data_IF_946742104335
#
_entry.id   IF_946742104335
#
_cell.length_a   1.000
_cell.length_b   1.000
_cell.length_c   1.000
_cell.angle_alpha   90.00
_cell.angle_beta   90.00
_cell.angle_gamma   90.00
#
_symmetry.space_group_name_H-M   'P 1'
#
loop_
_entity.id
_entity.type
_entity.pdbx_description
1 polymer ?
#
# COMPACT_ATOMS: atom_id res chain seq x y z
N UNK A 1 2.62 -17.25 -6.42
CA UNK A 1 1.44 -16.34 -7.13
C UNK A 1 1.83 -15.25 -6.46
N UNK A 2 2.41 -14.30 -6.89
CA UNK A 2 2.68 -12.83 -6.09
C UNK A 2 1.85 -11.83 -6.42
N UNK A 3 1.45 -11.03 -5.14
CA UNK A 3 0.29 -9.69 -5.12
C UNK A 3 1.09 -8.71 -4.65
N UNK A 4 1.28 -7.64 -5.68
CA UNK A 4 1.80 -6.44 -5.46
C UNK A 4 0.68 -5.34 -4.74
N UNK A 5 1.26 -5.16 -3.62
CA UNK A 5 -0.43 -4.33 -2.89
C UNK A 5 -0.59 -3.01 -3.10
N UNK A 6 1.25 -2.09 -3.48
CA UNK A 6 0.53 -0.95 -3.68
C UNK A 6 2.20 -0.62 -4.96
N UNK A 7 1.86 -0.56 -6.34
CA UNK A 7 1.98 0.24 -7.03
C UNK A 7 1.31 1.60 -8.16
N UNK A 8 2.05 2.38 -8.39
CA UNK A 8 1.81 3.21 -9.11
C UNK A 8 1.39 3.49 -10.27
N UNK A 9 0.63 3.47 -11.77
CA UNK A 9 0.75 3.95 -12.83
C UNK A 9 1.88 4.81 -13.46
N UNK A 10 2.95 3.61 -13.92
CA UNK A 10 3.78 5.15 -14.66
C UNK A 10 5.65 4.26 -14.29
N UNK A 11 6.24 4.69 -14.73
CA UNK A 11 7.73 3.81 -14.78
C UNK A 11 8.01 4.05 -13.20
N UNK A 12 8.32 5.13 -12.89
CA UNK A 12 8.89 6.16 -11.85
C UNK A 12 8.21 7.22 -10.39
N UNK A 13 8.85 7.87 -10.15
CA UNK A 13 7.82 9.05 -9.43
C UNK A 13 8.23 10.60 -10.24
N UNK A 14 8.97 10.09 -11.29
CA UNK A 14 8.79 11.84 -12.28
C UNK A 14 7.13 11.39 -13.26
N UNK A 15 7.49 10.55 -13.67
CA UNK A 15 6.69 9.87 -14.67
C UNK A 15 5.29 9.59 -14.52
N UNK A 16 5.22 9.54 -12.68
CA UNK A 16 3.39 8.80 -12.55
C UNK A 16 2.96 10.09 -12.68
N UNK A 17 3.34 11.73 -12.44
CA UNK A 17 2.36 12.47 -12.79
C UNK A 17 2.05 12.74 -14.14
N UNK A 18 3.00 12.54 -15.78
CA UNK A 18 2.51 12.31 -16.65
C UNK A 18 1.47 11.66 -17.09
N UNK A 19 0.76 10.59 -16.31
CA UNK A 19 -0.40 9.78 -16.97
C UNK A 19 -1.63 10.77 -17.34
N UNK A 20 -2.08 10.46 -18.11
CA UNK A 20 -3.43 10.97 -18.81
C UNK A 20 -4.39 10.31 -19.35
N UNK A 21 -5.58 10.35 -19.80
CA UNK A 21 -6.60 9.57 -20.61
C UNK A 21 -6.00 9.15 -21.86
N UNK A 22 -4.89 9.76 -22.25
CA UNK A 22 -4.50 9.49 -23.89
C UNK A 22 -3.40 8.50 -23.68
N UNK A 23 -2.66 7.97 -22.47
CA UNK A 23 -2.02 7.20 -22.28
C UNK A 23 -1.33 6.35 -21.20
N UNK A 24 -2.63 6.35 -20.72
CA UNK A 24 -2.76 4.99 -19.43
C UNK A 24 -2.84 4.07 -19.97
N UNK A 25 -3.08 3.55 -20.95
CA UNK A 25 -2.96 2.43 -21.81
C UNK A 25 -1.34 1.65 -22.12
N UNK A 26 -0.62 2.53 -22.60
CA UNK A 26 0.37 2.21 -22.64
C UNK A 26 0.95 1.78 -21.31
N UNK A 27 0.71 3.09 -20.60
CA UNK A 27 1.56 2.19 -18.97
C UNK A 27 1.26 1.39 -18.50
N UNK A 28 -0.14 0.80 -18.63
CA UNK A 28 -0.74 -0.58 -18.05
C UNK A 28 -0.54 -1.72 -18.95
N UNK A 29 0.33 -1.79 -20.20
CA UNK A 29 1.06 -2.55 -20.86
C UNK A 29 2.05 -2.62 -20.23
N UNK A 30 2.79 -1.53 -20.09
CA UNK A 30 4.15 -1.81 -19.54
C UNK A 30 4.50 -1.90 -17.93
N UNK A 31 3.34 -2.11 -17.22
CA UNK A 31 3.69 -2.54 -16.26
C UNK A 31 3.11 -3.60 -15.87
N UNK A 32 1.89 -4.59 -16.79
CA UNK A 32 1.87 -5.97 -16.66
C UNK A 32 3.10 -6.44 -17.15
N UNK A 33 3.84 -6.34 -18.31
CA UNK A 33 4.79 -6.72 -18.89
C UNK A 33 6.48 -6.70 -18.42
N UNK A 34 5.97 -6.18 -17.03
CA UNK A 34 7.11 -5.82 -15.84
C UNK A 34 6.57 -6.79 -14.96
N UNK A 35 5.32 -6.57 -14.40
CA UNK A 35 4.88 -7.91 -13.66
C UNK A 35 5.30 -9.51 -14.35
N UNK A 36 4.79 -9.81 -15.55
CA UNK A 36 5.49 -10.85 -16.17
C UNK A 36 6.61 -11.49 -15.79
N UNK A 37 7.57 -10.46 -16.05
CA UNK A 37 8.97 -10.20 -16.00
C UNK A 37 9.78 -10.80 -14.85
N UNK A 38 8.75 -9.80 -13.53
CA UNK A 38 8.63 -10.68 -12.47
C UNK A 38 8.29 -11.20 -11.45
N UNK A 39 7.74 -12.09 -12.13
CA UNK A 39 6.57 -12.97 -11.78
C UNK A 39 5.31 -12.62 -10.66
N UNK A 40 4.70 -11.12 -10.93
CA UNK A 40 3.95 -10.76 -10.40
C UNK A 40 2.56 -10.88 -10.79
N UNK A 41 1.39 -11.61 -9.81
CA UNK A 41 0.46 -12.01 -10.25
C UNK A 41 -0.46 -11.03 -10.45
N UNK A 42 -0.52 -10.13 -9.56
CA UNK A 42 -1.93 -9.07 -9.12
C UNK A 42 -0.69 -7.96 -8.46
N UNK A 43 -1.56 -7.03 -8.58
CA UNK A 43 -1.42 -5.36 -8.56
C UNK A 43 -2.26 -5.00 -8.19
N UNK A 44 -1.89 -3.91 -6.92
CA UNK A 44 -2.89 -2.66 -7.08
C UNK A 44 -1.76 -1.48 -7.06
N UNK A 45 -3.00 -0.75 -7.72
CA UNK A 45 -3.40 0.42 -8.25
C UNK A 45 -3.30 1.44 -7.58
N UNK A 46 -2.09 2.07 -6.88
CA UNK A 46 -2.22 3.23 -6.41
C UNK A 46 -2.66 4.87 -6.97
N UNK A 47 -3.85 5.09 -6.53
CA UNK A 47 -4.11 6.48 -6.83
C UNK A 47 -2.87 7.74 -6.55
N UNK A 48 -3.00 8.59 -7.26
CA UNK A 48 -2.21 9.93 -6.91
C UNK A 48 -3.28 11.26 -6.96
N UNK A 49 -4.27 11.76 -5.78
CA UNK A 49 -4.53 12.36 -5.55
C UNK A 49 -4.10 13.58 -4.87
N UNK A 50 -4.55 14.88 -5.34
CA UNK A 50 -5.44 15.62 -6.51
C UNK A 50 -4.85 15.58 -8.11
N UNK A 51 -3.81 14.98 -8.03
CA UNK A 51 -3.26 15.15 -9.55
C UNK A 51 -3.54 14.55 -10.22
N UNK A 52 -3.63 12.78 -9.78
CA UNK A 52 -4.43 12.00 -10.95
C UNK A 52 -5.61 11.84 -10.09
N UNK A 53 -6.33 11.49 -10.83
CA UNK A 53 -7.98 11.19 -10.32
C UNK A 53 -7.99 9.51 -10.07
N UNK A 54 -8.41 9.29 -9.49
CA UNK A 54 -8.96 7.76 -8.67
C UNK A 54 -9.77 6.88 -10.15
N UNK A 55 -10.45 7.71 -10.47
CA UNK A 55 -11.61 7.48 -11.90
C UNK A 55 -10.44 7.04 -13.05
N UNK A 56 -9.63 7.01 -13.06
CA UNK A 56 -8.32 6.67 -13.99
C UNK A 56 -7.65 5.28 -13.83
N UNK A 57 -7.84 5.59 -12.65
CA UNK A 57 -7.32 4.19 -12.07
C UNK A 57 -8.00 2.88 -12.50
N UNK A 58 -9.05 3.16 -11.69
CA UNK A 58 -10.13 2.25 -12.37
C UNK A 58 -10.68 2.01 -13.63
N UNK A 59 -10.45 2.71 -14.23
CA UNK A 59 -10.27 2.62 -16.11
C UNK A 59 -9.38 1.85 -16.35
N UNK A 60 -8.12 2.00 -15.74
CA UNK A 60 -6.81 1.17 -16.16
C UNK A 60 -7.33 -0.12 -15.76
N UNK A 61 -7.74 -0.24 -14.63
CA UNK A 61 -7.99 -2.05 -13.95
C UNK A 61 -9.11 -2.68 -14.99
N UNK A 62 -10.12 -2.10 -15.63
CA UNK A 62 -10.79 -2.46 -16.72
C UNK A 62 -10.08 -3.64 -17.60
N UNK A 63 -8.66 -2.66 -17.71
CA UNK A 63 -7.62 -3.15 -19.35
C UNK A 63 -7.16 -5.06 -19.09
N UNK A 64 -6.74 -4.65 -17.77
CA UNK A 64 -6.57 -6.63 -17.34
C UNK A 64 -7.34 -6.67 -15.79
N UNK A 65 -8.71 -6.81 -15.78
CA UNK A 65 -9.24 -6.84 -14.53
C UNK A 65 -8.80 -8.27 -14.00
N UNK A 66 -8.43 -9.31 -14.28
CA UNK A 66 -7.86 -10.22 -13.34
C UNK A 66 -6.79 -10.23 -12.56
N UNK A 67 -6.07 -9.32 -12.82
CA UNK A 67 -4.84 -9.30 -12.90
C UNK A 67 -4.57 -7.21 -11.88
N UNK A 68 -5.55 -6.28 -12.40
CA UNK A 68 -5.60 -5.56 -11.87
C UNK A 68 -6.77 -5.10 -10.61
N UNK A 69 -6.14 -4.92 -9.52
CA UNK A 69 -7.08 -4.23 -8.55
C UNK A 69 -6.29 -2.36 -8.66
N UNK A 70 -7.62 -1.54 -7.65
CA UNK A 70 -7.21 -0.17 -7.85
C UNK A 70 -7.36 0.23 -6.16
N UNK A 71 -6.55 1.09 -5.73
CA UNK A 71 -7.20 1.34 -4.61
C UNK A 71 -7.71 2.95 -4.60
N UNK A 72 -8.31 3.17 -3.63
CA UNK A 72 -9.13 4.88 -4.00
C UNK A 72 -8.06 5.83 -3.26
N UNK A 73 -8.35 7.09 -3.37
CA UNK A 73 -7.46 8.36 -2.91
C UNK A 73 -9.15 8.95 -2.69
N UNK A 74 -9.21 9.53 -1.46
CA UNK A 74 -10.10 10.41 -1.04
C UNK A 74 -9.90 11.81 -0.48
N UNK A 75 -9.86 12.66 -0.78
CA UNK A 75 -10.16 13.84 0.02
C UNK A 75 -11.09 13.90 1.06
N UNK A 76 -10.98 13.64 2.31
CA UNK A 76 -12.03 13.43 3.52
C UNK A 76 -13.19 14.94 3.26
N UNK A 77 -13.03 15.95 2.94
CA UNK A 77 -14.16 17.26 3.36
C UNK A 77 -14.10 17.42 2.02
N UNK A 78 -15.65 17.57 1.75
CA UNK A 78 -16.41 17.22 2.43
C UNK A 78 -17.18 16.10 2.51
N UNK A 79 -17.47 15.72 4.05
CA UNK A 79 -17.27 14.35 4.81
C UNK A 79 -18.59 13.61 4.09
N UNK A 80 -19.88 14.01 3.96
CA UNK A 80 -20.67 13.44 3.02
C UNK A 80 -20.28 12.94 1.94
N UNK A 81 -19.51 14.03 0.86
CA UNK A 81 -19.89 13.53 -0.37
C UNK A 81 -18.15 12.62 -0.42
N UNK A 82 -17.22 12.44 0.20
CA UNK A 82 -16.21 11.61 0.72
C UNK A 82 -16.55 10.66 1.37
N UNK A 83 -17.43 10.20 2.00
CA UNK A 83 -18.51 9.00 2.54
C UNK A 83 -19.26 8.10 0.71
N UNK A 84 -19.94 9.43 0.54
CA UNK A 84 -20.79 8.62 -1.12
C UNK A 84 -19.65 8.53 -1.70
N UNK A 85 -18.29 8.91 -2.49
CA UNK A 85 -17.68 8.61 -3.13
C UNK A 85 -16.85 7.76 -2.78
N UNK A 86 -16.41 6.87 -1.52
CA UNK A 86 -15.97 5.94 -0.84
C UNK A 86 -16.92 4.99 -1.60
N UNK A 87 -18.47 4.87 -0.79
CA UNK A 87 -19.20 4.00 -1.47
C UNK A 87 -19.11 3.11 -3.15
N UNK A 88 -19.40 4.72 -3.63
CA UNK A 88 -19.28 4.40 -5.48
C UNK A 88 -18.09 3.49 -6.05
N UNK A 89 -17.01 3.93 -5.66
CA UNK A 89 -15.59 3.30 -5.54
C UNK A 89 -15.51 1.84 -5.12
N UNK A 90 -15.98 1.89 -3.79
CA UNK A 90 -16.37 0.12 -3.38
C UNK A 90 -17.28 -0.66 -4.53
N UNK A 91 -18.12 0.16 -4.67
CA UNK A 91 -19.60 -0.23 -6.01
C UNK A 91 -18.78 -0.83 -7.22
N UNK A 92 -17.37 0.21 -7.44
CA UNK A 92 -16.89 0.51 -9.06
C UNK A 92 -15.72 -1.17 -8.38
N UNK A 93 -15.31 -1.55 -7.57
CA UNK A 93 -14.84 -2.70 -6.95
C UNK A 93 -12.96 -1.71 -6.67
N UNK A 94 -12.79 -1.13 -6.10
CA UNK A 94 -11.84 -0.60 -5.38
C UNK A 94 -11.25 -1.55 -4.11
N UNK A 95 -10.30 -1.91 -3.87
CA UNK A 95 -9.56 -2.70 -2.85
C UNK A 95 -9.13 -2.26 -1.65
N UNK A 96 -8.59 -0.59 -1.58
CA UNK A 96 -8.31 -0.10 -0.68
C UNK A 96 -8.36 1.02 -0.31
N UNK A 97 -8.44 1.78 0.48
CA UNK A 97 -8.32 3.06 0.70
C UNK A 97 -7.07 3.67 0.81
N UNK A 98 -6.40 4.56 -0.01
CA UNK A 98 -5.69 5.15 0.02
C UNK A 98 -5.24 6.60 1.04
N UNK A 99 -4.94 6.79 2.21
CA UNK A 99 -4.45 8.07 3.13
C UNK A 99 -3.39 8.57 2.57
N UNK A 100 -3.53 9.61 1.52
CA UNK A 100 -1.34 10.39 1.28
C UNK A 100 -1.59 11.08 1.91
N UNK A 101 -0.84 11.54 2.21
CA UNK A 101 -0.09 12.71 3.10
C UNK A 101 -0.50 14.28 2.17
N UNK A 102 -1.05 14.20 0.85
CA UNK A 102 -1.57 15.29 -0.18
C UNK A 102 -3.12 15.24 0.29
N UNK A 103 -3.75 14.37 0.75
CA UNK A 103 -5.11 14.41 0.23
C UNK A 103 -5.67 14.11 2.21
N UNK A 104 -5.10 14.48 2.99
CA UNK A 104 -5.22 14.36 4.37
C UNK A 104 -4.68 14.99 5.95
N UNK A 105 -5.35 15.33 6.52
CA UNK A 105 -4.71 15.73 7.80
C UNK A 105 -4.91 14.91 9.00
N UNK A 106 -4.11 14.23 9.64
CA UNK A 106 -4.37 13.35 10.64
C UNK A 106 -5.07 13.59 12.02
N UNK A 107 -4.86 14.67 11.73
CA UNK A 107 -5.91 15.64 13.33
C UNK A 107 -7.08 15.54 12.17
N UNK A 108 -7.41 15.82 11.22
CA UNK A 108 -8.67 15.99 11.03
C UNK A 108 -10.32 15.20 10.75
N UNK A 109 -10.76 14.99 11.95
CA UNK A 109 -12.14 13.74 11.80
C UNK A 109 -12.67 13.53 10.65
N UNK A 110 -12.65 14.41 9.79
CA UNK A 110 -12.63 13.94 8.59
C UNK A 110 -12.14 12.53 8.31
N UNK A 111 -11.46 12.46 8.05
CA UNK A 111 -10.28 11.60 7.93
C UNK A 111 -10.44 10.72 8.90
N UNK A 112 -10.54 10.59 10.42
CA UNK A 112 -11.07 9.42 11.42
C UNK A 112 -12.80 9.02 10.65
N UNK A 113 -13.45 9.54 10.09
CA UNK A 113 -14.91 9.32 9.57
C UNK A 113 -15.01 8.67 8.60
N UNK A 114 -13.81 8.93 7.55
CA UNK A 114 -13.84 7.96 6.63
C UNK A 114 -13.03 6.40 6.54
N UNK A 115 -11.75 6.69 7.69
CA UNK A 115 -11.37 5.20 8.01
C UNK A 115 -12.38 4.64 8.65
N UNK A 116 -13.31 4.83 8.95
CA UNK A 116 -14.76 4.84 9.77
C UNK A 116 -15.51 3.61 8.83
N UNK A 117 -15.61 4.20 7.80
CA UNK A 117 -16.53 3.78 7.04
C UNK A 117 -15.83 2.80 5.92
N UNK A 118 -14.50 2.85 5.91
CA UNK A 118 -13.77 1.88 5.28
C UNK A 118 -13.58 0.61 5.77
N UNK A 119 -13.74 0.68 6.88
CA UNK A 119 -13.41 -0.29 8.12
C UNK A 119 -14.61 -1.56 8.34
N UNK A 120 -16.04 -0.44 8.22
CA UNK A 120 -17.05 -1.33 7.88
C UNK A 120 -17.61 -1.46 7.15
N UNK A 121 -16.47 -1.65 5.93
CA UNK A 121 -16.70 -2.61 4.72
C UNK A 121 -15.93 -3.37 4.36
N UNK A 122 -15.51 -3.89 5.55
CA UNK A 122 -13.94 -4.44 5.34
C UNK A 122 -12.59 -4.07 4.31
N UNK A 123 -12.85 -2.50 4.24
CA UNK A 123 -12.27 -2.11 2.68
C UNK A 123 -10.65 -1.59 3.80
N UNK A 124 -9.53 -2.30 3.13
CA UNK A 124 -7.90 -2.11 4.14
C UNK A 124 -7.86 -0.35 3.80
N UNK A 125 -6.73 0.04 4.67
CA UNK A 125 -6.39 1.49 4.67
C UNK A 125 -4.90 1.49 4.84
N UNK A 126 -4.83 2.09 2.98
CA UNK A 126 -3.09 2.34 3.19
C UNK A 126 -2.74 3.34 3.86
N UNK A 127 -1.72 3.80 4.77
CA UNK A 127 -1.23 5.00 4.96
C UNK A 127 0.31 5.44 4.25
N UNK A 128 0.30 6.50 3.44
CA UNK A 128 1.06 7.00 2.44
C UNK A 128 1.88 8.06 3.02
N UNK A 129 2.94 8.24 3.61
CA UNK A 129 3.84 9.29 4.02
C UNK A 129 4.92 9.48 3.65
N UNK A 130 5.61 10.02 3.06
CA UNK A 130 7.14 10.14 2.63
C UNK A 130 7.55 10.03 3.99
N UNK A 131 7.44 10.26 4.98
CA UNK A 131 7.64 10.43 6.44
C UNK A 131 7.02 10.57 7.48
N UNK A 132 7.04 9.24 7.97
CA UNK A 132 5.87 9.61 9.25
C UNK A 132 6.30 10.14 10.41
N UNK A 133 5.40 11.15 10.64
CA UNK A 133 4.90 12.41 11.42
C UNK A 133 4.96 11.47 12.70
N UNK A 134 4.54 12.01 14.20
CA UNK A 134 4.46 11.87 15.05
C UNK A 134 3.04 12.17 15.42
N UNK A 135 2.43 13.09 14.48
CA UNK A 135 0.74 12.96 14.47
C UNK A 135 0.33 12.22 13.58
N UNK A 136 0.53 11.60 12.19
CA UNK A 136 0.76 10.30 11.89
C UNK A 136 0.63 9.08 12.36
N UNK A 137 1.34 8.94 13.32
CA UNK A 137 2.07 7.65 14.06
C UNK A 137 0.93 7.80 15.16
N UNK A 138 0.45 8.89 15.77
CA UNK A 138 -0.19 9.33 16.77
C UNK A 138 -1.82 8.92 16.47
N UNK A 139 -2.14 9.10 15.16
CA UNK A 139 -3.38 8.71 14.28
C UNK A 139 -3.04 7.57 13.90
N UNK A 140 -2.42 6.70 13.44
CA UNK A 140 -2.56 5.49 13.24
C UNK A 140 -2.70 4.55 14.73
N UNK A 141 -1.68 4.58 15.72
CA UNK A 141 -2.08 4.31 17.23
C UNK A 141 -3.55 4.23 17.37
N UNK A 142 -4.22 6.11 16.98
CA UNK A 142 -5.88 5.52 17.40
C UNK A 142 -6.32 5.09 16.59
N UNK A 143 -6.58 4.69 15.52
CA UNK A 143 -7.37 4.42 14.71
C UNK A 143 -7.32 2.67 14.49
N UNK A 144 -6.13 2.21 14.76
CA UNK A 144 -5.62 0.57 14.78
C UNK A 144 -6.20 0.36 16.62
N UNK A 145 -6.37 1.13 17.53
CA UNK A 145 -7.23 0.47 18.88
C UNK A 145 -8.56 0.78 18.77
N UNK A 146 -9.16 1.51 17.77
CA UNK A 146 -10.46 1.70 17.68
C UNK A 146 -10.87 0.44 16.77
N UNK A 147 -10.31 0.68 16.12
CA UNK A 147 -10.76 -0.81 14.73
C UNK A 147 -9.95 -1.91 14.85
N UNK A 148 -10.02 -2.66 15.40
CA UNK A 148 -9.50 -4.28 15.56
C UNK A 148 -9.62 -5.00 14.65
N UNK A 149 -10.53 -4.90 14.25
CA UNK A 149 -10.96 -5.56 12.88
C UNK A 149 -10.33 -5.13 11.63
N UNK A 150 -10.03 -3.10 11.47
CA UNK A 150 -10.02 -2.96 10.60
C UNK A 150 -8.22 -3.41 10.05
N UNK A 151 -7.38 -3.39 8.36
CA UNK A 151 -6.62 -3.68 8.14
C UNK A 151 -5.99 -2.46 7.53
N UNK A 152 -4.35 -2.08 8.76
CA UNK A 152 -3.77 -0.96 8.15
C UNK A 152 -2.57 -1.42 7.93
N UNK A 153 -2.11 -0.98 6.29
CA UNK A 153 -0.99 -0.83 5.83
C UNK A 153 -0.35 -0.06 5.90
N UNK A 154 1.20 0.48 6.32
CA UNK A 154 1.91 1.56 6.23
C UNK A 154 2.80 1.91 5.06
N UNK A 155 2.64 2.46 3.54
CA UNK A 155 3.17 2.42 2.88
C UNK A 155 4.98 2.76 2.76
N UNK A 156 5.64 2.55 2.25
CA UNK A 156 7.30 2.62 2.14
C UNK A 156 7.75 2.35 3.86
N UNK A 157 7.07 1.39 4.75
CA UNK A 157 7.18 1.31 5.54
C UNK A 157 7.15 2.70 6.59
N UNK A 158 6.53 3.69 6.26
CA UNK A 158 7.02 4.66 6.88
C UNK A 158 8.03 5.79 6.59
N UNK A 159 8.78 5.46 6.02
CA UNK A 159 10.08 6.38 5.47
C UNK A 159 11.17 6.14 6.54
N UNK A 160 12.27 6.30 5.91
CA UNK A 160 13.71 5.80 6.33
C UNK A 160 13.59 6.17 7.76
N UNK A 161 13.82 7.21 8.19
CA UNK A 161 13.52 7.75 9.69
C UNK A 161 12.04 7.70 10.47
N UNK A 162 11.28 7.44 9.57
CA UNK A 162 9.64 7.03 10.65
C UNK A 162 9.74 5.51 10.61
N UNK A 163 10.30 4.49 10.38
CA UNK A 163 10.48 3.29 10.10
C UNK A 163 10.48 3.11 12.08
N UNK A 164 11.45 3.46 12.39
CA UNK A 164 12.18 2.96 13.67
C UNK A 164 10.92 3.10 15.10
N UNK A 165 10.38 4.50 14.83
CA UNK A 165 9.05 4.65 15.30
C UNK A 165 7.65 3.64 15.26
N UNK A 166 7.58 3.04 14.28
CA UNK A 166 6.43 2.45 14.49
C UNK A 166 6.71 1.16 15.21
N UNK A 167 7.45 0.45 15.13
CA UNK A 167 8.12 -1.06 15.73
C UNK A 167 7.08 -0.67 16.93
N UNK A 168 7.11 0.26 17.80
CA UNK A 168 5.96 -0.20 19.22
C UNK A 168 4.55 -0.61 18.72
N UNK A 169 3.93 -0.21 17.53
CA UNK A 169 2.71 -0.58 16.92
C UNK A 169 2.62 -1.84 16.20
N UNK A 170 3.92 -2.45 16.11
CA UNK A 170 4.03 -4.25 15.57
C UNK A 170 3.44 -4.66 16.14
N UNK A 171 3.12 -4.68 17.59
CA UNK A 171 2.71 -5.79 18.32
C UNK A 171 0.83 -5.81 18.20
N UNK A 172 0.41 -4.86 17.21
CA UNK A 172 -0.99 -4.85 16.78
C UNK A 172 -1.10 -5.98 15.87
N UNK A 173 -1.97 -6.69 15.82
CA UNK A 173 -2.05 -7.36 15.08
C UNK A 173 -3.23 -7.03 13.63
N UNK A 174 -3.58 -5.83 13.43
CA UNK A 174 -4.39 -5.31 12.43
C UNK A 174 -3.02 -4.46 11.55
N UNK A 175 -1.62 -4.07 11.97
CA UNK A 175 -0.75 -3.83 11.35
C UNK A 175 -0.08 -4.30 10.21
N UNK A 176 0.51 -4.08 9.34
CA UNK A 176 1.32 -4.61 8.08
C UNK A 176 2.44 -3.15 7.47
N UNK A 177 3.24 -3.79 7.44
CA UNK A 177 4.65 -2.78 6.83
C UNK A 177 4.58 -3.15 4.97
N UNK A 178 4.48 -2.37 4.47
CA UNK A 178 4.98 -2.77 2.88
C UNK A 178 6.38 -2.02 2.52
N UNK A 179 6.94 -3.12 1.84
CA UNK A 179 8.15 -3.18 1.47
C UNK A 179 9.05 -2.20 0.25
N UNK A 180 8.19 -1.45 0.25
CA UNK A 180 8.82 -0.57 -1.20
C UNK A 180 9.69 0.12 -1.48
N UNK A 181 10.12 1.48 -1.30
CA UNK A 181 11.57 2.04 -1.28
C UNK A 181 12.26 2.32 -0.50
N UNK A 182 11.63 2.22 0.30
CA UNK A 182 12.58 2.05 2.14
C UNK A 182 13.28 1.07 2.26
N UNK A 183 12.37 -0.16 2.05
CA UNK A 183 12.62 -1.13 2.44
C UNK A 183 14.57 -1.44 1.86
N UNK A 184 14.72 -1.46 0.91
CA UNK A 184 15.68 -1.85 0.19
C UNK A 184 16.82 -1.10 0.88
N UNK A 185 16.80 0.57 0.86
CA UNK A 185 17.27 1.23 1.42
C UNK A 185 17.59 0.66 2.95
N UNK A 186 16.84 0.70 3.84
CA UNK A 186 16.78 0.19 5.11
C UNK A 186 17.62 -1.01 5.21
N UNK A 187 17.42 -2.66 4.31
CA UNK A 187 18.97 -3.45 3.98
C UNK A 187 20.02 -2.94 3.80
N UNK A 188 20.21 -2.18 2.86
CA UNK A 188 21.48 -1.32 2.41
C UNK A 188 22.67 -0.68 3.52
N UNK A 189 21.41 -0.53 4.58
CA UNK A 189 22.03 0.70 5.51
C UNK A 189 22.01 0.30 7.20
N UNK A 190 23.01 1.09 8.38
CA UNK A 190 23.37 0.89 9.38
C UNK A 190 21.53 0.72 10.41
N UNK A 191 20.69 1.26 9.30
CA UNK A 191 19.22 0.56 10.29
C UNK A 191 18.67 -0.36 9.64
N UNK A 192 19.36 -1.62 9.20
CA UNK A 192 18.96 -3.12 8.81
C UNK A 192 18.93 -3.54 10.79
N UNK A 193 19.73 -3.01 11.20
CA UNK A 193 19.28 -3.72 12.77
C UNK A 193 17.99 -3.49 13.36
N UNK A 194 16.68 -2.31 13.06
CA UNK A 194 15.50 -2.03 13.16
C UNK A 194 14.56 -3.33 12.56
N UNK A 195 14.70 -3.29 11.23
CA UNK A 195 14.22 -4.69 10.25
C UNK A 195 14.72 -6.26 11.35
N UNK A 196 15.83 -6.27 11.73
CA UNK A 196 15.98 -7.56 12.04
C UNK A 196 15.58 -7.37 13.60
N UNK A 197 15.07 -6.22 13.99
CA UNK A 197 14.45 -6.54 15.31
C UNK A 197 12.63 -6.80 15.22
N UNK A 198 12.23 -6.49 13.65
CA UNK A 198 10.74 -6.45 13.81
C UNK A 198 10.74 -8.28 13.10
N UNK A 199 11.47 -8.71 12.37
CA UNK A 199 11.77 -9.66 11.91
C UNK A 199 12.14 -10.94 13.22
N UNK A 200 12.82 -10.83 13.76
CA UNK A 200 12.78 -11.20 15.22
C UNK A 200 12.05 -11.29 16.08
N UNK A 201 11.43 -9.76 16.42
CA UNK A 201 9.83 -10.41 17.70
C UNK A 201 8.61 -10.78 16.68
N UNK A 202 8.34 -10.12 15.76
CA UNK A 202 6.84 -9.90 15.62
C UNK A 202 6.80 -11.01 13.84
N UNK A 203 8.09 -11.41 13.74
CA UNK A 203 8.35 -12.43 12.05
C UNK A 203 7.78 -11.53 10.83
N UNK A 204 7.95 -12.34 9.72
CA UNK A 204 7.32 -11.53 8.59
C UNK A 204 6.30 -11.43 8.19
N UNK A 205 5.05 -11.75 9.33
CA UNK A 205 3.77 -11.39 9.20
C UNK A 205 3.41 -9.96 9.01
N UNK A 206 4.25 -9.63 9.31
CA UNK A 206 4.01 -7.71 9.98
C UNK A 206 4.57 -7.56 8.08
N UNK A 207 5.17 -7.82 7.49
CA UNK A 207 5.74 -7.34 6.24
C UNK A 207 4.75 -8.04 5.38
N UNK A 208 4.39 -6.84 3.80
CA UNK A 208 4.31 -7.11 2.80
C UNK A 208 4.34 -6.53 1.75
N UNK A 209 4.40 -7.51 0.36
CA UNK A 209 5.38 -7.26 -1.00
C UNK A 209 4.50 -5.96 -1.56
N UNK A 210 5.22 -4.62 -1.40
CA UNK A 210 4.29 -3.91 -2.53
C UNK A 210 5.66 -3.40 -3.52
N UNK A 211 5.91 -2.43 -4.26
CA UNK A 211 6.57 -2.04 -5.07
C UNK A 211 6.78 -0.23 -5.28
N UNK A 212 5.55 -0.03 -5.07
CA UNK A 212 5.50 1.56 -5.28
C UNK A 212 5.57 1.96 -7.18
N UNK A 213 6.64 1.28 -7.51
CA UNK A 213 6.69 1.55 -9.16
C UNK A 213 7.28 0.46 -9.66
N UNK A 214 6.86 -0.32 -10.54
CA UNK A 214 7.08 -1.24 -11.10
C UNK A 214 8.77 -1.54 -12.28
N UNK A 215 9.34 0.31 -11.53
CA UNK A 215 10.73 -0.25 -11.90
C UNK A 215 11.88 -0.47 -10.67
N UNK A 216 11.10 -0.34 -9.37
CA UNK A 216 11.64 -1.21 -8.49
C UNK A 216 11.66 -2.42 -7.80
N UNK A 217 11.11 -3.16 -8.70
CA UNK A 217 10.79 -5.03 -8.97
C UNK A 217 12.18 -5.53 -8.96
N UNK A 218 13.77 -5.15 -9.31
CA UNK A 218 15.02 -5.70 -9.53
C UNK A 218 15.07 -5.16 -8.33
N UNK A 219 15.39 -4.18 -7.39
CA UNK A 219 16.44 -3.65 -6.25
C UNK A 219 14.97 -4.48 -5.20
N UNK A 220 14.36 -4.28 -5.35
CA UNK A 220 13.06 -5.28 -4.41
C UNK A 220 13.33 -6.55 -4.02
N UNK A 221 13.34 -7.33 -5.36
CA UNK A 221 14.06 -8.81 -5.10
C UNK A 221 15.04 -9.02 -4.90
N UNK A 222 16.12 -8.19 -5.05
CA UNK A 222 17.83 -7.85 -4.40
C UNK A 222 17.70 -8.25 -3.16
N UNK A 223 16.85 -7.03 -2.65
CA UNK A 223 16.75 -6.27 -1.07
C UNK A 223 16.42 -7.68 -0.08
N UNK A 224 14.98 -8.63 -0.84
CA UNK A 224 14.48 -9.86 -0.66
C UNK A 224 15.18 -11.04 -0.06
N UNK A 225 16.02 -11.00 -1.31
CA UNK A 225 17.43 -12.37 -1.47
C UNK A 225 18.45 -11.78 -0.42
N UNK A 226 18.79 -10.34 -0.13
CA UNK A 226 19.92 -10.11 1.14
C UNK A 226 19.45 -10.19 2.61
N UNK A 227 18.54 -10.24 2.81
CA UNK A 227 17.56 -10.61 4.46
C UNK A 227 17.42 -12.55 4.65
N UNK A 228 18.05 -13.59 3.26
CA UNK A 228 18.11 -14.68 3.65
C UNK A 228 17.01 -15.00 3.90
N UNK A 229 15.68 -14.92 3.14
CA UNK A 229 13.87 -15.58 3.59
C UNK A 229 14.13 -16.98 3.05
N UNK A 230 13.55 -17.65 4.13
CA UNK A 230 13.00 -18.86 3.92
C UNK A 230 11.90 -19.32 2.99
N UNK A 231 11.50 -20.30 2.23
CA UNK A 231 10.78 -20.31 1.24
C UNK A 231 9.05 -20.15 2.04
N UNK A 232 8.69 -20.36 2.91
CA UNK A 232 7.71 -19.72 3.74
C UNK A 232 7.60 -18.44 4.17
N UNK A 233 8.75 -17.88 4.58
CA UNK A 233 8.26 -16.73 4.62
C UNK A 233 8.68 -15.85 3.60
N UNK A 234 9.13 -16.39 2.34
CA UNK A 234 8.44 -15.61 0.92
C UNK A 234 7.52 -15.60 0.63
N UNK A 235 6.63 -16.86 0.84
CA UNK A 235 5.58 -16.91 0.52
C UNK A 235 4.85 -16.24 1.33
N UNK A 236 4.69 -16.08 2.70
CA UNK A 236 4.29 -15.27 3.61
C UNK A 236 4.40 -13.66 2.97
N UNK A 237 5.34 -13.33 2.70
CA UNK A 237 5.40 -11.52 2.25
C UNK A 237 4.71 -11.13 1.16
N UNK A 238 5.17 -12.03 0.20
CA UNK A 238 4.73 -12.11 -1.96
C UNK A 238 3.72 -12.39 -1.70
N UNK A 239 2.45 -13.23 -1.19
CA UNK A 239 1.20 -13.41 -1.49
C UNK A 239 0.38 -13.99 0.21
N UNK A 240 0.28 -14.35 1.02
CA UNK A 240 -0.73 -14.63 1.97
C UNK A 240 -0.91 -13.30 2.90
N UNK A 241 -0.05 -12.82 3.26
CA UNK A 241 -0.04 -11.38 3.48
C UNK A 241 -0.98 -10.25 2.96
N UNK A 242 -0.26 -10.19 1.56
CA UNK A 242 -1.42 -9.65 0.60
C UNK A 242 -2.79 -10.29 0.60
N UNK A 243 -2.96 -11.43 0.49
CA UNK A 243 -4.74 -11.93 0.70
C UNK A 243 -5.36 -11.55 1.78
N UNK A 244 -5.01 -11.65 2.81
CA UNK A 244 -5.44 -11.81 4.44
C UNK A 244 -5.94 -10.09 4.02
N UNK A 245 -4.85 -9.00 3.56
CA UNK A 245 -5.13 -7.75 3.78
C UNK A 245 -6.33 -7.58 2.70
N UNK A 246 -6.15 -8.08 1.25
CA UNK A 246 -7.59 -7.61 0.62
C UNK A 246 -8.49 -8.57 0.41
N UNK A 247 -8.86 -9.53 1.18
CA UNK A 247 -9.64 -10.46 1.37
C UNK A 247 -9.60 -11.29 0.46
N UNK A 248 -8.74 -11.51 -0.67
CA UNK A 248 -8.64 -12.46 -1.52
C UNK A 248 -8.60 -14.08 -1.21
N UNK A 249 -9.49 -14.99 -2.08
CA UNK A 249 -9.55 -16.07 -1.75
C UNK A 249 -8.03 -17.27 -1.99
N UNK A 250 -8.11 -18.00 -1.01
CA UNK A 250 -7.22 -18.99 -1.21
C UNK A 250 -7.06 -20.34 -2.16
N UNK A 251 -6.88 -20.28 -3.17
CA UNK A 251 -6.87 -21.42 -4.52
C UNK A 251 -5.62 -21.98 -4.53
#
# INVERSE_FOLDING_TARGET
MTTDIHTHLGIGRTEVTEITLDNYIEHVDILVSRMDTFGIDKAVLAPHEPEISTDLYLQATEIYPDRLYSACSIIPRPINQAKEKLHDFIDKGCKALLLDEKSYHPQDPAAESLVYEAVRKDLPIYIHNDIMTSETITFLDRISTLHQEGKFVVLNMGGLFGFPQLIPLMSRPNIWLELSTTFFKIVESPLRVFLDAVLQDFGARKLVFGSGYHSQYPDLMAALNMIDLDVETSRLIMKENAWVILGLSFF
#
